data_IF_256023060100
#
_entry.id   IF_256023060100
#
_cell.length_a   1.000
_cell.length_b   1.000
_cell.length_c   1.000
_cell.angle_alpha   90.00
_cell.angle_beta   90.00
_cell.angle_gamma   90.00
#
_symmetry.space_group_name_H-M   'P 1'
#
loop_
_entity.id
_entity.type
_entity.pdbx_description
1 polymer ?
#
# COMPACT_ATOMS: atom_id res chain seq x y z
N UNK A 1 -2.12 -5.89 5.16
CA UNK A 1 -0.67 -6.16 5.18
C UNK A 1 -0.10 -6.98 5.30
N UNK A 2 -0.73 -8.30 4.61
CA UNK A 2 -0.47 -9.69 4.46
C UNK A 2 0.28 -10.41 3.34
N UNK A 3 0.73 -9.15 2.38
CA UNK A 3 1.77 -9.34 1.43
C UNK A 3 3.34 -9.42 1.94
N UNK A 4 3.86 -10.60 1.25
CA UNK A 4 5.53 -10.92 1.79
C UNK A 4 5.76 -11.99 2.88
N UNK A 5 4.36 -12.44 3.34
CA UNK A 5 4.32 -13.60 4.77
C UNK A 5 4.76 -14.49 3.67
N UNK A 6 4.65 -14.82 2.32
CA UNK A 6 4.92 -15.87 0.82
C UNK A 6 5.20 -14.46 0.23
N UNK A 7 7.02 -14.90 -0.32
CA UNK A 7 6.80 -13.74 -1.69
C UNK A 7 5.88 -13.53 -2.50
N UNK A 8 5.11 -12.53 -3.05
CA UNK A 8 4.29 -12.03 -3.65
C UNK A 8 4.46 -12.99 -4.82
N UNK A 9 5.58 -12.80 -5.42
CA UNK A 9 6.23 -13.72 -6.88
C UNK A 9 5.54 -15.20 -6.71
N UNK A 10 5.84 -15.71 -5.52
CA UNK A 10 5.61 -17.26 -5.48
C UNK A 10 4.56 -18.00 -6.31
N UNK A 11 4.92 -19.37 -7.11
CA UNK A 11 3.54 -19.67 -7.69
C UNK A 11 2.61 -20.02 -7.46
N UNK A 12 1.99 -20.51 -6.21
CA UNK A 12 0.66 -20.57 -5.95
C UNK A 12 0.03 -18.99 -5.32
N UNK A 13 0.59 -18.04 -5.51
CA UNK A 13 -0.19 -16.40 -4.81
C UNK A 13 -1.03 -16.20 -6.05
N UNK A 14 -2.42 -16.48 -5.76
CA UNK A 14 -3.50 -15.60 -6.46
C UNK A 14 -4.05 -14.38 -6.39
N UNK A 15 -2.91 -13.75 -6.20
CA UNK A 15 -3.12 -12.06 -5.64
C UNK A 15 -3.51 -11.49 -7.57
N UNK A 16 -3.29 -11.76 -8.03
CA UNK A 16 -3.04 -11.18 -9.66
C UNK A 16 -4.87 -11.40 -10.17
N UNK A 17 -5.17 -12.93 -9.20
CA UNK A 17 -6.46 -13.80 -9.85
C UNK A 17 -7.51 -13.36 -9.02
N UNK A 18 -7.57 -12.49 -7.95
CA UNK A 18 -8.09 -12.61 -7.00
C UNK A 18 -9.69 -12.58 -7.17
N UNK A 19 -10.33 -11.69 -7.98
CA UNK A 19 -11.70 -12.23 -8.57
C UNK A 19 -12.06 -13.81 -8.83
N UNK A 20 -11.23 -14.57 -9.05
CA UNK A 20 -11.15 -15.39 -9.76
C UNK A 20 -10.99 -16.63 -8.22
N UNK A 21 -10.23 -16.51 -7.44
CA UNK A 21 -10.22 -16.97 -6.71
C UNK A 21 -10.88 -17.09 -5.36
N UNK A 22 -11.27 -15.77 -5.45
CA UNK A 22 -12.24 -15.60 -4.08
C UNK A 22 -13.65 -15.81 -4.63
N UNK A 23 -14.08 -15.68 -5.83
CA UNK A 23 -15.80 -16.37 -6.74
C UNK A 23 -15.78 -17.51 -6.86
N UNK A 24 -14.72 -18.32 -6.96
CA UNK A 24 -14.97 -19.90 -7.37
C UNK A 24 -14.05 -20.83 -6.42
N UNK A 25 -13.83 -19.90 -5.14
CA UNK A 25 -13.21 -21.40 -3.73
C UNK A 25 -14.50 -21.98 -3.37
N UNK A 26 -14.19 -23.21 -3.13
CA UNK A 26 -15.58 -24.31 -2.54
C UNK A 26 -15.04 -24.49 -0.90
N UNK A 27 -13.77 -23.91 -0.63
CA UNK A 27 -13.23 -23.72 0.48
C UNK A 27 -11.98 -23.12 0.88
N UNK A 28 -12.63 -21.77 1.82
CA UNK A 28 -11.43 -20.68 2.48
C UNK A 28 -11.18 -21.00 3.32
N UNK A 29 -9.76 -21.26 3.65
CA UNK A 29 -8.83 -21.17 4.99
C UNK A 29 -8.32 -19.76 5.34
N UNK A 30 -9.19 -18.64 6.25
CA UNK A 30 -8.34 -17.48 6.66
C UNK A 30 -7.88 -17.83 7.91
N UNK A 31 -6.59 -16.80 7.95
CA UNK A 31 -5.81 -17.20 8.72
C UNK A 31 -5.13 -15.64 9.21
N UNK A 32 -5.91 -15.40 10.53
CA UNK A 32 -5.42 -14.00 11.37
C UNK A 32 -5.95 -12.71 10.08
N UNK A 33 -6.79 -13.26 9.50
CA UNK A 33 -7.65 -12.30 8.78
C UNK A 33 -9.43 -11.87 8.90
N UNK A 34 -9.78 -10.35 8.90
CA UNK A 34 -11.30 -10.91 9.49
C UNK A 34 -12.37 -10.62 8.33
N UNK A 35 -13.56 -11.44 7.60
CA UNK A 35 -14.46 -11.20 6.65
C UNK A 35 -15.01 -9.94 7.10
N UNK A 36 -14.09 -8.47 6.59
CA UNK A 36 -14.57 -7.27 6.88
C UNK A 36 -14.98 -7.05 5.23
N UNK A 37 -14.80 -5.86 5.33
CA UNK A 37 -15.13 -4.79 4.07
C UNK A 37 -14.48 -5.05 3.17
N UNK A 38 -12.69 -5.43 3.41
CA UNK A 38 -11.53 -5.62 3.07
C UNK A 38 -11.88 -6.80 2.21
N UNK A 39 -12.72 -7.74 2.74
CA UNK A 39 -13.02 -9.32 1.92
C UNK A 39 -14.46 -9.33 1.77
N UNK A 40 -15.15 -8.47 1.70
CA UNK A 40 -16.59 -8.34 1.05
C UNK A 40 -17.68 -9.43 1.94
N UNK A 41 -17.25 -9.33 3.40
CA UNK A 41 -17.92 -9.93 4.44
C UNK A 41 -18.02 -11.56 4.28
N UNK A 42 -17.37 -11.87 3.05
CA UNK A 42 -17.39 -13.26 2.78
C UNK A 42 -18.53 -13.54 2.09
N UNK A 43 -19.48 -12.44 1.35
CA UNK A 43 -20.75 -12.37 1.27
C UNK A 43 -20.38 -12.42 -0.48
N UNK A 44 -21.97 -13.20 -0.63
CA UNK A 44 -22.23 -12.75 -2.73
C UNK A 44 -22.28 -11.45 -2.98
N UNK A 45 -21.59 -10.97 -4.28
CA UNK A 45 -21.59 -11.97 -4.92
C UNK A 45 -19.98 -11.92 -5.43
N UNK A 46 -19.69 -11.43 -4.09
CA UNK A 46 -17.96 -11.65 -4.36
C UNK A 46 -17.07 -12.98 -3.86
N UNK A 47 -18.04 -13.08 -2.93
CA UNK A 47 -17.64 -14.45 -3.04
C UNK A 47 -18.57 -15.36 -3.50
N UNK A 48 -18.63 -16.71 -3.44
CA UNK A 48 -19.21 -18.26 -3.90
C UNK A 48 -20.36 -18.41 -2.55
N UNK A 49 -21.74 -18.47 -3.01
CA UNK A 49 -22.66 -19.07 -1.79
C UNK A 49 -22.47 -19.99 -0.96
N UNK A 50 -21.71 -20.83 -1.61
CA UNK A 50 -21.67 -22.28 -1.22
C UNK A 50 -19.93 -22.63 -0.77
N UNK A 51 -19.43 -21.31 -0.93
CA UNK A 51 -18.19 -21.61 0.06
C UNK A 51 -17.93 -21.72 1.32
N UNK A 52 -17.47 -22.66 2.28
CA UNK A 52 -17.12 -23.74 3.36
C UNK A 52 -15.67 -22.44 3.78
N UNK A 53 -16.02 -21.84 4.90
CA UNK A 53 -14.97 -20.97 5.78
C UNK A 53 -14.79 -21.73 6.52
N UNK A 54 -12.88 -21.89 6.83
CA UNK A 54 -12.41 -21.94 7.95
C UNK A 54 -11.42 -21.20 8.28
N UNK A 55 -11.70 -20.55 9.92
CA UNK A 55 -11.43 -19.05 10.43
C UNK A 55 -9.92 -19.58 11.16
N UNK A 56 -9.26 -19.29 10.97
CA UNK A 56 -8.46 -19.48 12.52
C UNK A 56 -8.21 -17.57 12.98
N UNK A 57 -8.66 -17.60 14.36
CA UNK A 57 -8.53 -15.87 14.84
C UNK A 57 -8.15 -16.53 16.41
N UNK A 58 -7.06 -15.01 16.70
CA UNK A 58 -7.36 -15.10 18.62
C UNK A 58 -8.63 -14.60 18.96
N UNK A 59 -9.34 -13.93 18.38
CA UNK A 59 -10.83 -13.58 19.00
C UNK A 59 -11.42 -14.12 18.50
N UNK A 60 -11.91 -14.85 19.47
CA UNK A 60 -13.57 -15.90 19.80
C UNK A 60 -14.57 -15.43 19.19
N UNK A 61 -14.94 -13.90 19.58
CA UNK A 61 -15.82 -13.06 19.24
C UNK A 61 -16.14 -13.03 17.39
N UNK A 62 -14.59 -13.15 17.10
CA UNK A 62 -14.83 -12.87 15.05
C UNK A 62 -15.28 -13.89 14.87
N UNK A 63 -15.28 -15.25 15.73
CA UNK A 63 -15.71 -16.35 15.21
C UNK A 63 -16.89 -16.78 15.08
N UNK A 64 -17.33 -16.01 16.24
CA UNK A 64 -18.65 -16.51 16.49
C UNK A 64 -19.74 -14.87 16.00
N UNK A 65 -19.03 -14.14 15.21
CA UNK A 65 -19.89 -13.05 14.21
C UNK A 65 -19.80 -13.94 13.44
N UNK A 66 -18.87 -14.76 12.49
CA UNK A 66 -19.29 -15.05 11.24
C UNK A 66 -19.28 -16.56 11.18
N UNK A 67 -19.64 -17.36 12.39
CA UNK A 67 -20.25 -18.44 12.18
C UNK A 67 -19.77 -19.36 10.76
N UNK A 68 -18.61 -19.60 10.79
CA UNK A 68 -17.60 -20.29 9.84
C UNK A 68 -17.79 -22.25 9.79
N UNK A 69 -17.82 -22.85 8.99
CA UNK A 69 -18.00 -24.30 8.97
C UNK A 69 -17.41 -24.61 9.79
N UNK A 70 -15.74 -24.15 10.00
CA UNK A 70 -14.75 -25.09 10.92
C UNK A 70 -14.28 -23.57 11.62
N UNK A 71 -14.17 -23.06 13.06
CA UNK A 71 -13.64 -21.94 13.58
C UNK A 71 -12.59 -22.69 14.26
N UNK A 72 -11.37 -22.36 14.38
CA UNK A 72 -10.05 -22.42 15.08
C UNK A 72 -9.84 -21.43 16.21
N UNK A 73 -10.31 -21.18 17.16
CA UNK A 73 -9.33 -20.37 18.22
C UNK A 73 -8.49 -20.08 18.59
N UNK A 74 -7.05 -19.57 18.59
CA UNK A 74 -5.88 -19.36 19.03
C UNK A 74 -4.93 -18.74 18.04
N UNK A 75 -3.92 -18.41 18.92
CA UNK A 75 -2.80 -18.24 17.97
C UNK A 75 -2.48 -19.03 16.71
N UNK A 76 -2.09 -17.69 15.44
CA UNK A 76 -2.26 -18.56 13.57
C UNK A 76 -0.69 -19.05 13.75
N UNK A 77 -0.03 -18.71 14.67
CA UNK A 77 1.67 -19.95 14.77
C UNK A 77 1.64 -21.58 15.27
N UNK A 78 0.75 -21.18 16.12
CA UNK A 78 0.39 -22.33 16.84
C UNK A 78 -0.77 -23.33 15.71
N UNK A 79 -1.64 -23.15 15.58
CA UNK A 79 -2.53 -23.13 14.71
C UNK A 79 -1.69 -23.81 13.46
N UNK A 80 -1.13 -23.19 12.35
CA UNK A 80 -0.52 -23.81 11.93
C UNK A 80 0.46 -25.02 11.69
N UNK A 81 1.12 -24.84 12.62
CA UNK A 81 2.05 -25.47 13.47
C UNK A 81 1.22 -27.18 13.66
N UNK A 82 0.08 -27.20 14.40
CA UNK A 82 -0.45 -28.01 14.38
C UNK A 82 -1.19 -28.66 13.18
N UNK A 83 -1.98 -27.73 12.46
CA UNK A 83 -2.27 -28.54 11.41
C UNK A 83 -1.36 -29.32 10.35
N UNK A 84 -0.02 -28.55 10.40
CA UNK A 84 1.29 -28.91 9.63
C UNK A 84 1.66 -30.38 9.67
N UNK A 85 1.08 -30.75 11.61
CA UNK A 85 1.30 -32.03 11.95
C UNK A 85 0.75 -32.89 11.59
N UNK A 86 -0.87 -32.34 11.89
CA UNK A 86 -1.83 -33.62 11.44
C UNK A 86 -1.76 -34.24 10.22
N UNK A 87 -1.33 -33.25 8.92
CA UNK A 87 -1.37 -33.34 7.78
C UNK A 87 -0.19 -34.28 7.27
N UNK A 88 0.90 -33.96 8.41
CA UNK A 88 2.37 -34.92 8.22
C UNK A 88 2.00 -36.38 7.49
N UNK A 89 1.03 -36.93 7.75
CA UNK A 89 1.45 -38.46 7.77
C UNK A 89 0.68 -38.95 6.01
N UNK A 90 -0.85 -37.47 5.76
CA UNK A 90 -1.41 -37.34 4.55
C UNK A 90 -1.38 -36.18 4.16
N UNK A 91 -0.34 -35.52 3.73
CA UNK A 91 -0.27 -34.66 2.71
C UNK A 91 -1.28 -34.43 1.63
N UNK A 92 -2.02 -33.24 2.04
CA UNK A 92 -2.78 -32.70 1.09
C UNK A 92 -2.43 -31.86 -0.20
N UNK A 93 -2.25 -32.17 -0.80
CA UNK A 93 -1.91 -30.96 -2.14
C UNK A 93 -2.38 -31.47 -3.47
N UNK A 94 -3.51 -29.76 -4.05
CA UNK A 94 -3.83 -29.96 -5.37
C UNK A 94 -2.40 -30.13 -6.22
N UNK A 95 -2.50 -31.02 -7.48
CA UNK A 95 -1.24 -31.52 -8.28
C UNK A 95 -1.43 -30.04 -8.91
N UNK A 96 -0.23 -29.60 -9.33
CA UNK A 96 -0.11 -28.70 -10.35
C UNK A 96 -0.77 -28.87 -11.67
N UNK A 97 -1.39 -29.92 -12.19
CA UNK A 97 -2.12 -29.99 -13.29
C UNK A 97 -3.72 -29.94 -12.70
N UNK A 98 -4.13 -30.16 -11.71
CA UNK A 98 -5.42 -29.67 -11.27
C UNK A 98 -5.90 -28.72 -12.07
N UNK A 99 -7.34 -28.75 -12.64
CA UNK A 99 -7.92 -27.59 -12.90
C UNK A 99 -8.08 -26.63 -12.45
N UNK A 100 -8.59 -26.71 -10.94
CA UNK A 100 -8.11 -25.27 -10.16
C UNK A 100 -6.96 -24.43 -9.93
N UNK A 101 -5.75 -25.34 -10.10
CA UNK A 101 -4.41 -24.69 -10.00
C UNK A 101 -3.77 -24.17 -11.17
N UNK A 102 -4.53 -25.24 -12.38
CA UNK A 102 -4.30 -24.44 -13.65
C UNK A 102 -4.78 -23.28 -13.80
N UNK A 103 -5.85 -22.93 -13.44
CA UNK A 103 -6.92 -21.71 -13.51
C UNK A 103 -6.51 -20.88 -13.46
N UNK A 104 -6.29 -20.59 -12.18
CA UNK A 104 -5.79 -19.94 -11.52
C UNK A 104 -4.14 -19.36 -11.76
N UNK A 105 -3.65 -20.34 -12.05
CA UNK A 105 -1.97 -20.21 -12.53
C UNK A 105 -2.22 -19.10 -13.67
N UNK A 106 -2.74 -19.72 -14.89
CA UNK A 106 -3.10 -19.10 -16.48
C UNK A 106 -3.71 -17.76 -16.41
N UNK A 107 -5.43 -17.66 -14.86
CA UNK A 107 -5.47 -16.16 -14.67
C UNK A 107 -4.48 -15.49 -14.62
N UNK A 108 -3.29 -15.92 -13.42
CA UNK A 108 -2.80 -15.12 -13.06
C UNK A 108 -1.77 -14.66 -13.81
N UNK A 109 -0.96 -14.94 -14.24
CA UNK A 109 0.14 -15.08 -15.45
C UNK A 109 -0.73 -13.99 -16.93
N UNK A 110 -2.15 -13.90 -17.09
CA UNK A 110 -2.65 -13.23 -18.16
C UNK A 110 -2.76 -12.15 -17.59
N UNK A 111 -3.16 -11.29 -16.48
CA UNK A 111 -3.39 -10.60 -15.65
C UNK A 111 -2.06 -9.61 -15.17
N UNK A 112 -1.25 -10.60 -14.97
CA UNK A 112 0.45 -9.88 -15.18
C UNK A 112 1.17 -9.56 -16.24
N UNK A 113 0.74 -10.27 -16.91
CA UNK A 113 1.11 -9.94 -18.77
C UNK A 113 0.47 -8.88 -18.89
N UNK A 114 -0.71 -9.03 -19.09
CA UNK A 114 -1.60 -7.39 -19.00
C UNK A 114 -1.30 -6.43 -18.51
N UNK A 115 -0.60 -6.41 -17.05
CA UNK A 115 -0.35 -4.64 -16.07
C UNK A 115 1.11 -4.58 -16.65
N UNK A 116 2.35 -6.01 -16.90
CA UNK A 116 3.13 -5.74 -17.54
C UNK A 116 3.63 -4.94 -19.10
N UNK A 117 2.33 -5.12 -19.89
CA UNK A 117 2.44 -4.30 -20.83
C UNK A 117 1.92 -2.98 -20.62
N UNK A 118 1.03 -2.53 -19.69
CA UNK A 118 0.94 -1.30 -19.35
C UNK A 118 2.14 -0.54 -18.98
N UNK A 119 2.98 -1.35 -17.70
CA UNK A 119 4.07 -0.51 -17.36
C UNK A 119 5.44 -0.40 -18.18
N UNK A 120 5.58 -0.97 -19.13
CA UNK A 120 6.53 -1.27 -20.00
C UNK A 120 6.63 0.63 -20.55
N UNK A 121 5.12 1.01 -20.84
CA UNK A 121 5.56 2.49 -21.58
C UNK A 121 5.45 3.54 -20.51
N UNK A 122 6.50 3.99 -20.98
CA UNK A 122 7.33 5.60 -20.63
C UNK A 122 6.00 6.43 -21.03
N UNK A 123 5.47 7.13 -19.65
CA UNK A 123 4.39 8.12 -20.42
C UNK A 123 4.19 9.24 -19.69
N UNK A 124 4.52 10.53 -20.22
CA UNK A 124 4.76 11.78 -19.71
C UNK A 124 3.96 12.71 -20.39
N UNK A 125 3.09 14.11 -19.67
CA UNK A 125 3.23 13.64 -17.87
C UNK A 125 2.48 12.34 -17.10
N UNK A 126 3.81 12.45 -16.35
CA UNK A 126 3.36 11.43 -15.59
C UNK A 126 1.95 10.77 -15.33
N UNK A 127 1.60 9.30 -15.40
CA UNK A 127 0.52 8.28 -14.85
C UNK A 127 0.61 7.96 -13.17
N UNK A 128 -0.01 7.09 -12.90
CA UNK A 128 0.72 6.36 -11.77
C UNK A 128 1.52 5.40 -12.20
N UNK A 129 1.12 4.68 -12.98
CA UNK A 129 1.64 3.75 -13.85
C UNK A 129 3.32 3.06 -13.63
N UNK A 130 3.88 4.71 -14.88
CA UNK A 130 4.93 5.03 -14.71
C UNK A 130 6.18 5.07 -13.54
N UNK A 131 5.58 5.95 -13.09
CA UNK A 131 6.22 6.14 -11.46
C UNK A 131 6.43 4.61 -10.46
N UNK A 132 5.63 4.19 -10.57
CA UNK A 132 5.35 2.74 -9.99
C UNK A 132 5.96 2.03 -9.73
N UNK A 133 6.41 1.64 -11.62
CA UNK A 133 7.52 0.69 -12.11
C UNK A 133 8.70 1.15 -12.00
N UNK A 134 9.20 2.40 -11.73
CA UNK A 134 10.37 2.53 -11.36
C UNK A 134 10.60 2.66 -10.16
N UNK A 135 9.69 2.61 -9.17
CA UNK A 135 9.75 2.90 -7.82
C UNK A 135 9.93 1.19 -7.04
N UNK A 136 9.16 0.27 -7.78
CA UNK A 136 9.06 -1.43 -7.77
C UNK A 136 10.63 -1.52 -8.28
N UNK A 137 10.94 -1.30 -9.61
CA UNK A 137 12.48 -1.76 -9.86
C UNK A 137 13.23 -1.44 -8.92
N UNK A 138 13.27 0.11 -8.41
CA UNK A 138 14.42 0.10 -7.43
C UNK A 138 14.25 -0.30 -6.19
N UNK A 139 13.26 -0.73 -5.63
CA UNK A 139 13.17 -1.43 -4.36
C UNK A 139 13.81 -2.87 -4.46
N UNK A 140 13.68 -3.57 -5.60
CA UNK A 140 13.59 -4.89 -5.79
C UNK A 140 15.39 -4.52 -6.28
N UNK A 141 15.68 -4.23 -6.42
CA UNK A 141 16.76 -3.75 -6.40
C UNK A 141 17.83 -3.68 -5.38
N UNK A 142 17.61 -2.99 -4.25
CA UNK A 142 17.99 -3.02 -2.81
C UNK A 142 18.54 -4.69 -2.37
N UNK A 143 17.68 -5.90 -2.47
CA UNK A 143 17.78 -7.07 -2.35
C UNK A 143 17.13 -7.54 -1.00
N UNK A 144 18.18 -7.83 -0.16
CA UNK A 144 17.71 -8.58 1.23
C UNK A 144 18.85 -7.84 2.36
N UNK A 145 18.72 -7.00 3.16
CA UNK A 145 17.08 -7.17 3.99
C UNK A 145 16.15 -6.26 3.10
N UNK A 146 14.87 -6.44 2.70
CA UNK A 146 14.30 -5.93 1.52
C UNK A 146 13.67 -4.44 2.32
N UNK A 147 13.49 -3.20 1.54
CA UNK A 147 13.16 -2.09 2.05
C UNK A 147 11.83 -2.40 3.04
N UNK A 148 11.25 -1.38 3.95
CA UNK A 148 9.87 -1.49 4.42
C UNK A 148 9.23 0.00 3.35
N UNK A 149 7.86 -0.98 2.83
CA UNK A 149 7.63 0.27 2.26
C UNK A 149 6.17 0.56 2.61
N UNK A 150 6.81 2.07 2.92
CA UNK A 150 4.74 2.57 3.30
C UNK A 150 3.90 3.00 2.63
N UNK A 151 3.31 2.96 2.43
CA UNK A 151 1.70 3.70 1.17
C UNK A 151 0.56 3.96 1.42
N UNK A 152 0.06 5.31 1.52
CA UNK A 152 -1.56 5.63 1.20
C UNK A 152 -1.40 6.73 0.34
N UNK A 153 -2.75 6.92 0.47
CA UNK A 153 -3.88 7.68 -0.64
C UNK A 153 -4.50 6.86 -1.24
N UNK A 154 -5.27 7.07 -2.30
CA UNK A 154 -6.45 6.39 -3.35
C UNK A 154 -5.72 5.89 -4.12
N UNK A 155 -5.16 6.99 -5.13
CA UNK A 155 -4.78 5.90 -6.75
C UNK A 155 -2.92 5.44 -6.35
N UNK A 156 -2.69 6.21 -5.67
CA UNK A 156 -1.39 5.97 -5.29
C UNK A 156 -1.13 4.41 -4.35
N UNK A 157 -2.20 4.27 -3.57
CA UNK A 157 -1.87 3.41 -2.27
C UNK A 157 -2.88 2.28 -3.53
N UNK A 158 -3.47 2.15 -3.98
CA UNK A 158 -4.49 1.35 -5.01
C UNK A 158 -3.63 0.78 -6.23
N UNK A 159 -2.91 1.36 -6.79
CA UNK A 159 -1.80 0.98 -8.04
C UNK A 159 -0.53 0.27 -7.09
N UNK A 160 -0.15 1.46 -6.12
CA UNK A 160 0.80 0.50 -5.58
C UNK A 160 1.05 -1.07 -4.48
N UNK A 161 -0.74 -1.21 -4.30
CA UNK A 161 -0.71 -2.30 -3.69
C UNK A 161 -0.46 -3.45 -4.68
N UNK A 162 -0.63 -3.11 -6.07
CA UNK A 162 -0.67 -4.24 -7.03
C UNK A 162 0.66 -4.11 -8.03
N UNK A 163 1.68 -2.90 -7.71
CA UNK A 163 2.59 -2.84 -8.50
C UNK A 163 4.06 -3.03 -7.56
N UNK A 164 3.55 -2.34 -6.36
CA UNK A 164 4.84 -3.09 -5.46
C UNK A 164 5.10 -4.13 -4.83
N UNK A 165 5.83 -5.17 -5.37
CA UNK A 165 5.90 -6.64 -5.15
C UNK A 165 6.89 -6.83 -3.38
N UNK A 166 6.17 -7.24 -2.26
CA UNK A 166 6.96 -8.06 -1.28
C UNK A 166 7.37 -8.92 -0.84
N UNK A 167 9.17 -9.47 -0.51
CA UNK A 167 9.24 -10.59 -0.82
C UNK A 167 10.06 -11.12 0.28
N UNK A 168 9.95 -9.85 1.61
CA UNK A 168 9.60 -10.46 2.91
C UNK A 168 8.70 -10.21 3.68
N UNK A 169 8.57 -10.50 5.03
CA UNK A 169 7.12 -10.80 5.78
C UNK A 169 7.12 -9.27 6.28
N UNK A 170 5.76 -8.95 6.56
CA UNK A 170 6.18 -7.02 7.66
C UNK A 170 7.06 -6.06 7.09
N UNK A 171 7.26 -6.09 5.56
CA UNK A 171 7.70 -4.85 4.96
C UNK A 171 7.04 -4.34 4.16
N UNK A 172 5.53 -3.97 4.78
CA UNK A 172 4.57 -2.85 3.95
C UNK A 172 3.60 -2.38 5.44
N UNK A 173 3.70 -1.26 5.06
CA UNK A 173 2.61 -0.83 6.31
C UNK A 173 1.75 0.22 5.28
N UNK A 174 0.28 0.03 5.45
CA UNK A 174 -0.51 1.52 4.68
C UNK A 174 -1.72 1.40 5.48
N UNK A 175 -2.62 1.96 4.64
CA UNK A 175 -3.93 2.74 5.48
C UNK A 175 -4.70 1.95 6.41
N UNK A 176 -4.40 0.56 6.32
CA UNK A 176 -5.12 -0.30 7.43
C UNK A 176 -6.53 -0.69 7.37
N UNK A 177 -7.30 -1.10 8.21
CA UNK A 177 -8.40 -1.51 8.16
C UNK A 177 -9.65 -0.06 7.92
N UNK A 178 -9.17 1.44 8.53
CA UNK A 178 -9.99 2.12 8.56
C UNK A 178 -10.15 3.11 7.26
N UNK A 179 -8.73 2.43 6.39
CA UNK A 179 -8.36 3.54 5.29
C UNK A 179 -7.66 4.76 5.71
N UNK A 180 -6.97 5.13 6.85
CA UNK A 180 -6.75 6.22 7.73
C UNK A 180 -5.57 6.77 6.64
N UNK A 181 -5.83 8.28 6.71
CA UNK A 181 -5.01 9.01 5.73
C UNK A 181 -3.84 9.82 7.10
N UNK A 182 -2.53 9.94 6.60
CA UNK A 182 -1.70 10.64 8.23
C UNK A 182 -1.06 9.44 8.62
N UNK A 183 -1.14 8.30 8.47
CA UNK A 183 -0.27 7.15 9.07
C UNK A 183 1.28 6.93 8.42
N UNK A 184 1.72 7.69 7.38
CA UNK A 184 2.97 7.39 6.32
C UNK A 184 4.17 7.59 7.18
N UNK A 185 4.15 9.35 7.87
CA UNK A 185 4.98 9.53 8.15
C UNK A 185 6.15 8.89 9.42
N UNK A 186 4.28 8.46 10.62
CA UNK A 186 4.48 8.07 11.56
C UNK A 186 5.01 6.24 11.76
N UNK A 187 4.31 5.17 10.81
CA UNK A 187 5.14 4.48 10.47
C UNK A 187 6.04 4.67 9.64
N UNK A 188 6.44 5.40 9.10
CA UNK A 188 8.21 5.79 8.94
C UNK A 188 9.17 5.29 9.83
N UNK A 189 9.13 6.65 10.50
CA UNK A 189 9.67 6.60 11.83
C UNK A 189 9.68 5.17 12.86
N UNK A 190 8.56 4.74 13.10
CA UNK A 190 8.65 3.53 13.71
C UNK A 190 9.31 2.09 13.25
N UNK A 191 9.54 2.04 11.53
CA UNK A 191 10.00 0.91 10.95
C UNK A 191 11.41 1.50 10.90
N UNK A 192 12.01 2.75 10.74
CA UNK A 192 13.16 2.97 11.16
C UNK A 192 13.72 2.78 12.21
N UNK A 193 13.19 2.83 13.00
CA UNK A 193 13.49 2.96 14.82
C UNK A 193 13.70 1.15 15.07
N UNK A 194 12.69 0.53 14.32
CA UNK A 194 12.15 -0.35 15.03
C UNK A 194 13.63 -1.58 13.86
N UNK A 195 14.27 -1.16 12.52
CA UNK A 195 14.35 -2.01 11.65
C UNK A 195 15.49 -1.08 10.88
N UNK A 196 16.55 -0.51 12.22
CA UNK A 196 17.88 0.55 11.33
C UNK A 196 18.21 0.14 10.06
N UNK A 197 18.49 -1.11 10.05
CA UNK A 197 19.39 -1.49 8.96
C UNK A 197 18.27 -1.87 7.28
N UNK A 198 17.05 -1.64 7.45
CA UNK A 198 16.32 -1.59 6.52
C UNK A 198 16.58 -0.29 5.79
N UNK A 199 16.18 0.27 4.66
CA UNK A 199 16.01 1.17 4.02
C UNK A 199 13.94 1.15 3.87
N UNK A 200 13.49 2.79 4.62
CA UNK A 200 12.22 3.09 4.50
C UNK A 200 11.62 3.86 3.20
N UNK A 201 11.07 3.34 2.33
CA UNK A 201 10.08 3.40 1.40
C UNK A 201 8.97 3.88 1.82
N UNK A 202 8.68 5.65 1.24
CA UNK A 202 7.04 5.81 1.65
C UNK A 202 6.42 6.19 0.42
N UNK A 203 5.84 5.56 -0.19
CA UNK A 203 4.96 5.88 -1.39
C UNK A 203 3.44 6.67 -1.14
N UNK A 204 3.50 7.91 -1.27
CA UNK A 204 2.53 8.89 -0.68
C UNK A 204 1.64 9.22 -1.57
N UNK A 205 0.24 9.73 -1.77
CA UNK A 205 -0.44 10.27 -2.59
C UNK A 205 0.02 12.09 -1.81
N UNK A 206 -0.14 12.79 -2.61
CA UNK A 206 0.22 14.63 -1.77
C UNK A 206 -0.83 14.65 -0.95
N UNK A 207 -2.22 13.93 -0.53
CA UNK A 207 -3.19 14.43 0.07
C UNK A 207 -2.46 13.61 1.50
N UNK A 208 -2.26 12.38 1.38
CA UNK A 208 -1.69 11.69 2.55
C UNK A 208 -0.74 12.25 3.42
N UNK A 209 -0.09 12.58 2.49
CA UNK A 209 1.53 13.23 3.03
C UNK A 209 1.15 14.57 3.66
N UNK A 210 0.35 15.59 3.44
CA UNK A 210 0.26 16.39 3.94
C UNK A 210 -0.65 16.35 5.30
N UNK A 211 -1.51 15.72 5.46
CA UNK A 211 -1.58 14.96 7.19
C UNK A 211 -0.82 14.93 8.01
N UNK A 212 0.41 14.16 7.57
CA UNK A 212 1.27 13.50 8.43
C UNK A 212 3.14 14.65 8.58
N UNK A 213 2.65 15.61 7.47
CA UNK A 213 3.95 16.01 7.15
C UNK A 213 4.63 16.91 8.00
N UNK A 214 2.99 17.69 8.74
CA UNK A 214 3.29 18.39 9.82
C UNK A 214 2.38 17.49 11.39
N UNK A 215 3.54 16.94 12.04
CA UNK A 215 3.26 16.20 13.14
C UNK A 215 2.88 17.05 14.83
N UNK A 216 1.81 16.17 15.44
CA UNK A 216 2.26 16.81 16.90
C UNK A 216 2.95 15.88 17.65
N UNK A 217 4.40 16.57 18.54
CA UNK A 217 4.89 15.79 19.81
C UNK A 217 4.17 16.04 20.55
N UNK A 218 3.71 14.43 21.18
CA UNK A 218 3.18 14.99 22.99
C UNK A 218 4.23 14.50 23.66
N UNK A 219 4.72 15.32 24.21
CA UNK A 219 5.82 14.88 25.24
C UNK A 219 5.11 14.12 26.31
N UNK A 220 5.54 12.96 26.91
CA UNK A 220 5.50 11.52 27.43
C UNK A 220 5.67 11.91 28.72
N UNK A 221 6.43 12.74 29.43
CA UNK A 221 6.37 13.13 30.68
C UNK A 221 5.38 14.33 30.99
N UNK A 222 4.69 13.49 32.12
CA UNK A 222 3.41 13.71 32.56
C UNK A 222 3.53 14.67 33.61
N UNK A 223 3.98 16.47 33.04
CA UNK A 223 3.83 16.90 33.92
C UNK A 223 3.85 18.42 32.85
N UNK A 224 2.89 18.96 32.92
CA UNK A 224 2.88 20.54 32.03
C UNK A 224 2.80 20.47 30.29
N UNK A 225 1.48 20.14 29.73
CA UNK A 225 1.51 19.99 28.30
C UNK A 225 1.70 20.76 27.60
N UNK A 226 3.04 20.56 26.89
CA UNK A 226 3.59 21.36 25.87
C UNK A 226 3.10 20.06 24.75
N UNK A 227 2.00 20.70 24.09
CA UNK A 227 2.17 20.17 22.62
C UNK A 227 2.68 20.62 21.36
N UNK A 228 4.05 20.49 21.29
CA UNK A 228 4.51 20.52 20.10
C UNK A 228 4.73 20.12 18.78
N UNK A 229 3.98 21.40 17.66
CA UNK A 229 3.29 20.94 16.57
C UNK A 229 5.51 20.98 16.23
N UNK A 230 5.81 19.61 16.02
CA UNK A 230 7.23 19.70 15.13
C UNK A 230 6.73 18.21 13.71
N UNK A 231 7.61 19.46 12.35
CA UNK A 231 7.17 18.65 11.18
C UNK A 231 7.96 16.91 11.17
N UNK A 232 7.27 16.32 10.97
CA UNK A 232 7.80 14.81 10.79
C UNK A 232 8.92 14.38 10.23
N UNK A 233 9.26 15.71 8.77
CA UNK A 233 10.15 15.44 8.27
C UNK A 233 11.62 16.07 9.55
N UNK A 234 10.98 17.17 9.81
CA UNK A 234 12.27 17.07 10.77
C UNK A 234 12.56 16.29 11.60
N UNK A 235 11.45 15.57 12.08
CA UNK A 235 11.80 14.17 13.30
C UNK A 235 12.90 13.30 11.81
N UNK A 236 12.77 13.35 10.77
CA UNK A 236 13.19 12.07 10.38
C UNK A 236 15.33 12.60 9.83
N UNK A 237 15.44 13.98 9.81
CA UNK A 237 16.26 14.96 9.52
C UNK A 237 17.07 15.24 11.22
N UNK A 238 16.49 14.76 12.04
CA UNK A 238 16.75 15.14 13.74
C UNK A 238 17.52 13.83 14.07
N UNK A 239 16.67 12.81 13.70
CA UNK A 239 17.01 11.51 13.81
C UNK A 239 18.37 10.28 12.63
N UNK A 240 18.26 11.29 11.44
CA UNK A 240 19.16 11.17 10.31
C UNK A 240 18.18 9.60 10.02
N UNK A 241 17.48 9.53 9.94
CA UNK A 241 16.68 8.05 9.91
C UNK A 241 16.65 7.56 7.84
N UNK A 242 16.59 6.79 7.65
CA UNK A 242 17.39 5.87 6.44
C UNK A 242 15.66 5.86 5.70
N UNK A 243 15.24 6.88 5.45
CA UNK A 243 13.81 7.05 5.47
C UNK A 243 13.52 8.05 4.06
N UNK A 244 12.80 7.67 2.98
CA UNK A 244 12.91 8.19 1.38
C UNK A 244 11.12 8.36 1.21
N UNK A 245 10.93 9.73 1.15
CA UNK A 245 9.67 10.14 1.05
C UNK A 245 9.23 10.21 -0.47
N UNK A 246 8.43 9.40 -1.31
CA UNK A 246 8.40 9.82 -2.58
C UNK A 246 6.78 10.06 -2.95
N UNK A 247 6.62 11.62 -3.34
CA UNK A 247 5.15 12.22 -3.27
C UNK A 247 4.42 12.60 -4.46
N UNK A 248 3.32 11.46 -4.98
CA UNK A 248 3.09 11.79 -5.93
C UNK A 248 1.99 12.64 -6.28
N UNK A 249 2.33 14.02 -6.51
CA UNK A 249 1.73 15.00 -6.76
C UNK A 249 0.90 15.06 -8.04
N UNK A 250 -0.10 14.79 -7.82
CA UNK A 250 -1.37 15.33 -8.75
C UNK A 250 -2.06 16.21 -8.88
N UNK A 251 -1.67 17.49 -7.45
CA UNK A 251 -2.35 18.46 -7.22
C UNK A 251 -3.65 18.41 -6.92
N UNK A 252 -4.16 17.54 -5.78
CA UNK A 252 -5.09 16.88 -5.14
C UNK A 252 -5.68 15.50 -4.66
N UNK A 253 -6.67 15.64 -4.34
CA UNK A 253 -7.48 14.03 -3.61
C UNK A 253 -8.12 14.10 -5.01
N UNK A 254 -7.66 12.29 -5.17
CA UNK A 254 -8.12 11.51 -6.13
C UNK A 254 -7.49 12.18 -7.74
N UNK A 255 -8.26 13.23 -8.15
CA UNK A 255 -7.98 14.26 -9.72
C UNK A 255 -7.56 15.45 -8.99
N UNK A 256 -6.74 16.73 -9.54
CA UNK A 256 -6.39 17.40 -8.55
C UNK A 256 -6.97 18.68 -9.25
N UNK A 257 -7.98 18.56 -10.30
CA UNK A 257 -8.72 19.51 -11.23
C UNK A 257 -10.14 19.43 -11.12
N UNK A 258 -10.83 20.27 -11.91
CA UNK A 258 -12.11 20.09 -11.37
C UNK A 258 -12.12 19.47 -12.94
N UNK A 259 -13.41 18.54 -12.83
CA UNK A 259 -14.04 17.14 -13.59
C UNK A 259 -15.34 17.20 -13.66
N UNK A 260 -16.21 18.43 -12.54
CA UNK A 260 -17.77 18.50 -12.72
C UNK A 260 -18.52 19.17 -13.37
N UNK A 261 -19.34 19.36 -14.15
CA UNK A 261 -19.70 19.92 -15.13
C UNK A 261 -20.09 21.38 -14.42
N UNK A 262 -20.24 21.14 -12.74
CA UNK A 262 -21.32 22.45 -11.70
C UNK A 262 -19.56 22.81 -11.48
N UNK A 263 -18.37 22.63 -11.33
CA UNK A 263 -17.61 22.99 -10.96
C UNK A 263 -16.63 24.00 -12.32
N UNK A 264 -17.32 23.33 -13.21
CA UNK A 264 -16.41 24.25 -14.72
C UNK A 264 -17.21 25.21 -15.51
N UNK A 265 -18.60 25.15 -15.20
CA UNK A 265 -19.39 26.35 -15.42
C UNK A 265 -20.33 26.40 -14.27
N UNK A 266 -20.28 25.87 -13.16
CA UNK A 266 -21.35 26.18 -12.19
C UNK A 266 -21.05 27.94 -11.50
N UNK A 267 -22.09 28.38 -10.48
CA UNK A 267 -22.30 29.61 -9.72
C UNK A 267 -20.88 29.67 -9.25
N UNK A 268 -20.32 28.31 -8.35
CA UNK A 268 -18.97 28.41 -7.56
C UNK A 268 -17.28 28.25 -8.56
N UNK A 269 -17.61 28.41 -10.01
CA UNK A 269 -16.88 28.14 -10.82
C UNK A 269 -15.14 29.00 -11.17
N UNK A 270 -15.08 29.92 -9.73
CA UNK A 270 -14.09 31.45 -9.47
C UNK A 270 -13.20 30.21 -8.32
N UNK A 271 -14.02 29.69 -7.32
CA UNK A 271 -13.35 29.23 -5.92
C UNK A 271 -12.52 28.11 -6.18
N UNK A 272 -11.33 27.37 -5.70
CA UNK A 272 -10.94 26.56 -5.36
C UNK A 272 -11.85 24.86 -5.26
N UNK A 273 -11.64 24.46 -6.09
CA UNK A 273 -12.28 23.13 -6.06
C UNK A 273 -11.96 21.97 -4.88
N UNK A 274 -12.96 21.62 -3.92
CA UNK A 274 -12.97 21.35 -2.63
C UNK A 274 -11.73 19.83 -2.66
N UNK A 275 -11.07 19.23 -3.93
CA UNK A 275 -10.37 18.15 -4.09
C UNK A 275 -8.97 18.61 -4.86
N UNK A 276 -9.14 20.15 -5.09
CA UNK A 276 -7.79 20.64 -5.76
C UNK A 276 -7.11 21.47 -4.75
N UNK A 277 -5.68 21.09 -4.73
CA UNK A 277 -4.69 21.64 -4.12
C UNK A 277 -3.57 22.75 -5.03
N UNK A 278 -2.93 23.26 -4.07
CA UNK A 278 -1.74 24.80 -5.22
C UNK A 278 -1.21 23.80 -6.15
N UNK A 279 -1.51 23.97 -7.69
CA UNK A 279 -0.37 23.68 -8.45
C UNK A 279 0.96 23.69 -8.24
N UNK A 280 1.58 22.93 -8.27
CA UNK A 280 2.99 22.73 -8.27
C UNK A 280 4.20 22.70 -6.91
N UNK A 281 2.96 22.36 -5.81
CA UNK A 281 3.26 22.42 -4.71
C UNK A 281 4.96 22.15 -4.38
N UNK A 282 5.65 22.12 -3.55
CA UNK A 282 7.29 22.26 -3.55
C UNK A 282 7.51 21.25 -2.28
N UNK A 283 6.61 20.09 -2.07
CA UNK A 283 6.69 19.63 -1.23
C UNK A 283 8.65 18.57 -0.98
N UNK A 284 9.50 18.97 -1.84
CA UNK A 284 10.93 19.01 -1.50
C UNK A 284 11.64 20.20 -0.92
N UNK A 285 10.98 20.87 -0.97
CA UNK A 285 11.62 22.25 -0.95
C UNK A 285 11.31 22.07 0.77
N UNK A 286 10.15 21.52 1.60
CA UNK A 286 9.84 21.31 2.58
C UNK A 286 10.93 20.46 3.24
N UNK A 287 11.74 19.45 2.84
CA UNK A 287 12.35 18.69 3.32
C UNK A 287 13.87 19.56 3.35
N UNK A 288 13.97 20.31 2.36
CA UNK A 288 15.58 21.01 2.20
C UNK A 288 15.77 22.13 3.21
N UNK A 289 14.34 23.25 3.46
CA UNK A 289 14.02 23.28 4.47
C UNK A 289 14.48 23.04 5.97
N UNK A 290 14.21 22.02 6.21
CA UNK A 290 15.10 21.35 7.50
C UNK A 290 16.26 20.40 7.50
N UNK A 291 16.90 20.75 5.97
CA UNK A 291 18.37 20.34 6.12
C UNK A 291 18.35 19.05 5.58
N UNK A 292 17.27 17.99 5.19
CA UNK A 292 17.33 17.00 4.17
C UNK A 292 17.49 17.28 2.80
N UNK A 293 16.86 16.07 2.34
CA UNK A 293 17.70 16.29 0.73
C UNK A 293 16.21 16.29 0.08
N UNK A 294 15.86 17.09 -0.89
CA UNK A 294 14.60 17.58 -2.01
C UNK A 294 15.24 17.16 -3.18
N UNK A 295 13.89 16.39 -4.27
CA UNK A 295 14.23 16.29 -5.50
C UNK A 295 12.80 16.64 -6.12
N UNK A 296 12.66 17.67 -7.02
CA UNK A 296 11.40 17.90 -7.92
C UNK A 296 11.80 16.51 -9.28
N UNK A 297 10.78 16.37 -9.64
CA UNK A 297 11.05 14.96 -10.31
C UNK A 297 9.97 14.89 -11.38
N UNK A 298 9.66 15.07 -13.37
CA UNK A 298 9.37 14.92 -14.18
C UNK A 298 9.36 14.15 -15.22
N UNK A 299 10.56 13.31 -14.92
CA UNK A 299 11.03 12.39 -16.11
C UNK A 299 11.38 11.03 -15.82
N UNK A 300 11.29 10.11 -16.54
CA UNK A 300 11.85 8.37 -16.08
C UNK A 300 12.94 9.16 -15.31
N UNK A 301 13.64 9.37 -15.97
CA UNK A 301 15.44 9.60 -15.82
C UNK A 301 15.84 10.34 -14.53
N UNK A 302 14.83 11.31 -14.24
CA UNK A 302 15.33 12.16 -13.25
C UNK A 302 14.62 11.03 -11.82
N UNK A 303 13.63 10.62 -12.36
CA UNK A 303 13.08 9.50 -11.30
C UNK A 303 14.12 8.38 -11.05
N UNK A 304 14.62 7.60 -11.75
CA UNK A 304 16.09 6.45 -11.46
C UNK A 304 16.94 7.27 -10.66
N UNK A 305 17.34 8.35 -11.23
CA UNK A 305 18.33 8.99 -10.84
C UNK A 305 18.31 9.27 -9.06
N UNK A 306 17.40 10.09 -8.63
CA UNK A 306 17.06 10.63 -7.95
C UNK A 306 16.67 9.15 -6.68
N UNK A 307 16.46 8.23 -7.02
CA UNK A 307 16.22 7.12 -6.14
C UNK A 307 17.32 6.73 -6.02
N UNK A 308 18.37 6.38 -7.38
CA UNK A 308 19.53 5.98 -7.27
C UNK A 308 20.78 6.83 -5.67
N UNK A 309 20.39 7.94 -5.85
CA UNK A 309 20.95 8.83 -5.25
C UNK A 309 20.41 9.10 -3.34
N UNK A 310 19.26 8.85 -3.50
CA UNK A 310 18.72 8.67 -2.20
C UNK A 310 18.74 7.29 -1.22
N UNK A 311 18.63 6.40 -2.34
CA UNK A 311 18.84 4.86 -1.50
C UNK A 311 19.96 4.80 -1.21
N UNK A 312 21.39 5.12 -2.20
CA UNK A 312 22.53 4.75 -1.82
C UNK A 312 22.64 5.82 -0.88
N UNK A 313 22.21 7.12 -0.29
CA UNK A 313 22.71 7.99 0.29
C UNK A 313 22.35 7.81 2.23
N UNK A 314 21.19 6.76 2.20
CA UNK A 314 20.65 6.41 3.19
C UNK A 314 19.93 7.19 4.26
N UNK A 315 19.81 8.32 4.00
CA UNK A 315 19.39 9.56 4.77
C UNK A 315 18.01 10.35 4.32
N UNK A 316 17.54 10.78 5.26
CA UNK A 316 16.17 11.65 4.79
C UNK A 316 15.95 12.26 3.89
N UNK A 317 15.18 11.67 2.63
CA UNK A 317 14.81 12.30 1.21
C UNK A 317 13.31 12.59 1.10
N UNK A 318 12.90 13.72 0.31
CA UNK A 318 11.76 13.54 -0.32
C UNK A 318 11.57 13.84 -1.82
N UNK A 319 11.15 12.96 -2.48
CA UNK A 319 11.17 12.94 -4.07
C UNK A 319 9.50 13.54 -4.55
N UNK A 320 9.38 14.53 -4.93
CA UNK A 320 8.60 15.23 -5.11
C UNK A 320 8.32 14.78 -6.55
N UNK A 321 7.06 13.90 -7.54
CA UNK A 321 7.09 13.23 -8.70
C UNK A 321 5.67 13.93 -9.14
N UNK A 322 5.72 15.02 -10.28
CA UNK A 322 4.90 15.41 -10.83
C UNK A 322 4.27 14.27 -11.65
N UNK A 323 2.27 14.39 -10.80
CA UNK A 323 1.41 13.45 -11.70
C UNK A 323 0.45 14.30 -12.42
N UNK A 324 0.21 13.62 -13.85
CA UNK A 324 -0.66 14.26 -14.35
C UNK A 324 -2.22 14.27 -13.39
N UNK A 325 -2.61 15.45 -13.80
CA UNK A 325 -3.56 16.31 -12.53
C UNK A 325 -5.38 14.97 -13.05
N UNK A 326 -5.15 14.61 -14.34
CA UNK A 326 -5.96 14.32 -15.13
C UNK A 326 -6.00 12.21 -14.95
N UNK A 327 -5.00 12.11 -14.30
CA UNK A 327 -4.59 10.78 -14.33
C UNK A 327 -5.59 9.56 -13.54
N UNK A 328 -5.75 10.25 -12.71
CA UNK A 328 -6.64 9.59 -11.06
C UNK A 328 -7.94 9.21 -11.23
N UNK A 329 -8.59 8.27 -11.15
CA UNK A 329 -10.01 8.12 -10.44
C UNK A 329 -10.42 8.33 -9.15
N UNK A 330 -11.73 8.91 -8.83
CA UNK A 330 -12.26 9.10 -8.28
C UNK A 330 -12.38 7.76 -7.38
N UNK A 331 -12.55 7.89 -6.10
CA UNK A 331 -12.29 6.48 -4.64
C UNK A 331 -11.33 5.44 -5.32
N UNK A 332 -10.44 5.72 -6.25
CA UNK A 332 -9.50 4.77 -6.67
C UNK A 332 -10.31 3.43 -7.57
N UNK A 333 -10.35 2.30 -6.72
CA UNK A 333 -10.94 1.00 -7.04
C UNK A 333 -12.09 0.84 -6.17
N UNK A 334 -12.61 1.45 -5.13
CA UNK A 334 -13.47 1.72 -4.40
C UNK A 334 -15.24 2.49 -4.89
N UNK A 335 -15.56 1.06 -5.64
CA UNK A 335 -17.06 1.16 -5.39
C UNK A 335 -18.34 1.02 -4.87
N UNK A 336 -17.98 0.60 -3.51
CA UNK A 336 -19.03 0.83 -2.57
C UNK A 336 -18.92 2.19 -1.41
N UNK A 337 -19.80 3.15 -2.03
CA UNK A 337 -19.74 4.07 -0.61
C UNK A 337 -20.87 3.20 -0.11
N UNK A 338 -20.81 3.49 1.25
CA UNK A 338 -21.61 2.69 1.99
C UNK A 338 -23.33 2.95 2.01
#
# INVERSE_FOLDING_TARGET
MGKGVVPDVHPLSSTAARSLAIGQCDVALVVGARLNWLLHFGEPPKWSKDVKFILVDVSEDEIELRKPQVGLVGDAKKVVELLNREIKDQPFCLARSHPWVDAITKKSKDNVLKMEAQLVKDVVPFNFMTPMRIIRDAILAEGSPAPVVVSEGANTMDVGRAVLVQNEPRTRLDAGTWGTMGVGLGYCVAAAVAEPERLVVAVEGDSGFGFSAMEVEVDADGDEHVTLVQPMLQTLVRYQLPVVVIVFNNNGVYGGDRRGPDELTGPYKDDPAPTSFVPGAGYHKMMEAFGGKGYLVETPDELKSALSESFRARKPAVINVTIDPYAGAESGRMQHKN
#
